data_IF_657161809351
#
_entry.id   IF_657161809351
#
_cell.length_a   1.000
_cell.length_b   1.000
_cell.length_c   1.000
_cell.angle_alpha   90.00
_cell.angle_beta   90.00
_cell.angle_gamma   90.00
#
_symmetry.space_group_name_H-M   'P 1'
#
loop_
_entity.id
_entity.type
_entity.pdbx_description
1 polymer ?
#
# COMPACT_ATOMS: atom_id res chain seq x y z
N UNK A 1 0.06 26.42 -11.78
CA UNK A 1 1.46 26.53 -11.76
C UNK A 1 2.36 25.53 -11.62
N UNK A 2 3.72 25.96 -11.16
CA UNK A 2 4.85 25.20 -11.96
C UNK A 2 4.71 23.50 -10.48
N UNK A 3 4.15 23.87 -9.34
CA UNK A 3 4.08 22.94 -8.25
C UNK A 3 3.05 21.91 -8.77
N UNK A 4 2.21 22.03 -9.09
CA UNK A 4 0.71 21.36 -9.61
C UNK A 4 1.40 20.57 -10.59
N UNK A 5 2.58 20.99 -11.71
CA UNK A 5 2.99 19.53 -12.75
C UNK A 5 4.26 19.01 -12.02
N UNK A 6 4.73 19.54 -11.42
CA UNK A 6 5.33 18.56 -10.05
C UNK A 6 4.62 17.59 -9.45
N UNK A 7 4.09 17.76 -8.49
CA UNK A 7 3.07 16.93 -7.62
C UNK A 7 2.58 15.69 -8.49
N UNK A 8 1.52 16.75 -9.61
CA UNK A 8 0.86 15.91 -10.65
C UNK A 8 2.06 14.60 -11.51
N UNK A 9 2.98 15.18 -11.92
CA UNK A 9 3.91 14.34 -12.33
C UNK A 9 4.73 13.22 -11.52
N UNK A 10 5.02 13.26 -10.05
CA UNK A 10 5.05 12.35 -8.97
C UNK A 10 4.34 11.45 -8.76
N UNK A 11 2.71 11.67 -8.85
CA UNK A 11 1.51 10.91 -8.82
C UNK A 11 1.32 10.09 -9.79
N UNK A 12 1.67 10.88 -11.64
CA UNK A 12 0.82 9.99 -12.59
C UNK A 12 2.21 8.63 -13.01
N UNK A 13 3.86 9.18 -12.66
CA UNK A 13 4.84 8.43 -12.37
C UNK A 13 4.60 7.10 -10.99
N UNK A 14 3.80 7.47 -10.02
CA UNK A 14 3.62 6.38 -9.11
C UNK A 14 2.51 5.45 -9.46
N UNK A 15 1.40 5.87 -9.68
CA UNK A 15 0.47 5.40 -10.19
C UNK A 15 0.84 4.25 -11.75
N UNK A 16 1.39 5.24 -12.66
CA UNK A 16 2.17 4.11 -13.63
C UNK A 16 3.18 2.79 -13.39
N UNK A 17 3.69 3.39 -12.27
CA UNK A 17 4.27 1.80 -11.54
C UNK A 17 3.74 0.81 -10.84
N UNK A 18 2.00 1.29 -10.87
CA UNK A 18 1.46 0.19 -10.73
C UNK A 18 0.15 -0.67 -10.92
N UNK A 19 -0.28 0.34 -12.15
CA UNK A 19 -1.16 0.08 -12.72
C UNK A 19 -0.90 -0.17 -14.36
N UNK A 20 -1.42 -1.25 -15.03
CA UNK A 20 -0.51 -1.40 -16.31
C UNK A 20 -1.79 -0.65 -17.24
N UNK A 21 -0.63 -0.46 -18.53
CA UNK A 21 -1.70 0.45 -19.91
C UNK A 21 -1.67 1.62 -19.30
N UNK A 22 -1.33 2.45 -18.18
CA UNK A 22 -1.96 3.46 -17.96
C UNK A 22 -1.12 4.93 -18.78
N UNK A 23 -1.81 5.60 -19.70
CA UNK A 23 -1.10 6.68 -19.91
C UNK A 23 -1.07 8.07 -19.20
N UNK A 24 0.24 7.79 -18.89
CA UNK A 24 0.98 8.92 -17.74
C UNK A 24 0.54 10.58 -18.17
N UNK A 25 0.80 11.10 -19.28
CA UNK A 25 0.37 11.93 -20.01
C UNK A 25 -1.07 12.39 -19.33
N UNK A 26 -2.18 11.52 -19.74
CA UNK A 26 -3.52 11.70 -19.43
C UNK A 26 -4.19 11.70 -17.70
N UNK A 27 -3.23 11.06 -16.99
CA UNK A 27 -3.59 10.79 -16.04
C UNK A 27 -2.34 11.96 -15.34
N UNK A 28 -1.69 12.45 -15.58
CA UNK A 28 -0.80 14.30 -15.19
C UNK A 28 -1.98 15.11 -15.92
N UNK A 29 -2.53 15.48 -16.55
CA UNK A 29 -3.40 16.47 -17.14
C UNK A 29 -4.72 15.95 -15.96
N UNK A 30 -5.16 15.07 -16.08
CA UNK A 30 -6.02 15.33 -15.35
C UNK A 30 -6.18 15.81 -13.91
N UNK A 31 -4.80 14.93 -13.20
CA UNK A 31 -4.60 15.53 -11.88
C UNK A 31 -4.41 16.73 -11.78
N UNK A 32 -4.06 17.18 -12.54
CA UNK A 32 -3.38 18.71 -13.03
C UNK A 32 -4.94 19.56 -13.06
N UNK A 33 -6.55 19.11 -13.56
CA UNK A 33 -7.61 19.77 -13.50
C UNK A 33 -7.92 19.69 -12.04
N UNK A 34 -7.47 18.57 -11.04
CA UNK A 34 -8.05 18.69 -9.63
C UNK A 34 -8.67 17.17 -9.19
N UNK A 35 -8.28 16.41 -10.32
CA UNK A 35 -9.38 15.21 -9.83
C UNK A 35 -8.36 13.84 -11.03
N UNK A 36 -8.60 12.91 -10.80
CA UNK A 36 -8.24 11.68 -11.64
C UNK A 36 -9.61 10.85 -11.23
N UNK A 37 -10.21 9.81 -12.25
CA UNK A 37 -10.83 8.61 -11.83
C UNK A 37 -10.37 7.32 -12.77
N UNK A 38 -10.56 6.13 -12.50
CA UNK A 38 -10.00 5.16 -12.86
C UNK A 38 -10.76 4.00 -13.16
N UNK A 39 -11.35 3.45 -14.14
CA UNK A 39 -11.93 2.25 -13.47
C UNK A 39 -11.21 1.32 -14.26
N UNK A 40 -12.31 0.22 -13.44
CA UNK A 40 -11.84 -1.12 -13.85
C UNK A 40 -9.85 -1.17 -14.13
N UNK A 41 -8.86 -1.22 -13.69
CA UNK A 41 -7.89 -1.78 -14.37
C UNK A 41 -7.02 -2.25 -13.81
N UNK A 42 -6.13 -3.01 -14.43
CA UNK A 42 -5.34 -4.14 -13.95
C UNK A 42 -3.78 -3.50 -13.15
N UNK A 43 -3.13 -3.99 -12.06
CA UNK A 43 -2.04 -3.77 -12.01
C UNK A 43 -1.23 -4.77 -12.18
N UNK A 44 -0.44 -3.61 -12.26
CA UNK A 44 1.57 -4.53 -12.98
C UNK A 44 1.81 -5.83 -12.16
N UNK A 45 2.64 -6.57 -13.25
CA UNK A 45 2.82 -7.95 -12.23
C UNK A 45 3.93 -7.99 -11.11
N UNK A 46 4.38 -6.61 -12.08
CA UNK A 46 5.72 -6.30 -10.88
C UNK A 46 5.83 -5.85 -9.57
N UNK A 47 4.47 -5.23 -9.43
CA UNK A 47 4.11 -4.83 -7.72
C UNK A 47 4.75 -5.95 -6.84
N UNK A 48 4.86 -6.80 -6.58
CA UNK A 48 5.20 -7.42 -5.56
C UNK A 48 6.31 -8.32 -6.00
N UNK A 49 7.06 -7.65 -6.66
CA UNK A 49 8.65 -8.43 -6.87
C UNK A 49 9.88 -8.02 -5.63
N UNK A 50 9.24 -7.16 -4.91
CA UNK A 50 10.14 -7.24 -3.60
C UNK A 50 9.86 -8.41 -2.63
N UNK A 51 9.30 -8.99 -3.27
CA UNK A 51 8.37 -10.51 -1.56
C UNK A 51 9.57 -11.73 -2.99
N UNK A 52 9.88 -12.75 -1.96
CA UNK A 52 10.67 -13.65 -2.40
C UNK A 52 9.77 -14.86 -2.60
N UNK A 53 8.90 -14.65 -2.09
CA UNK A 53 8.05 -16.10 -1.55
C UNK A 53 6.70 -15.96 -2.59
N UNK A 54 5.87 -14.85 -2.71
CA UNK A 54 5.07 -14.78 -3.46
C UNK A 54 5.29 -13.52 -4.51
N UNK A 55 4.31 -14.21 -5.66
CA UNK A 55 4.35 -13.31 -6.69
C UNK A 55 2.78 -13.16 -6.91
N UNK A 56 2.88 -11.63 -7.88
CA UNK A 56 1.32 -11.42 -8.16
C UNK A 56 1.12 -11.99 -10.13
N UNK A 57 -0.33 -13.24 -9.17
CA UNK A 57 -0.75 -13.62 -10.40
C UNK A 57 -1.46 -12.76 -11.71
N UNK A 58 -2.71 -11.95 -10.65
CA UNK A 58 -3.12 -10.85 -11.51
C UNK A 58 -3.89 -10.13 -10.43
N UNK A 59 -3.91 -8.67 -10.51
CA UNK A 59 -4.74 -7.96 -9.35
C UNK A 59 -5.78 -6.71 -10.76
N UNK A 60 -6.49 -6.43 -10.07
CA UNK A 60 -7.33 -5.72 -10.64
C UNK A 60 -8.36 -4.58 -9.33
N UNK A 61 -8.25 -3.45 -9.86
CA UNK A 61 -9.08 -2.27 -9.32
C UNK A 61 -9.74 -1.68 -9.72
N UNK A 62 -11.30 -2.04 -9.76
CA UNK A 62 -12.79 -1.51 -10.13
C UNK A 62 -12.74 -0.31 -9.85
N UNK A 63 -12.53 0.84 -9.33
CA UNK A 63 -12.65 2.27 -9.01
C UNK A 63 -11.08 2.65 -8.70
N UNK A 64 -10.63 3.88 -8.93
CA UNK A 64 -9.50 4.86 -8.11
C UNK A 64 -9.62 6.19 -8.60
N UNK A 65 -9.70 6.63 -7.53
CA UNK A 65 -10.27 8.17 -8.15
C UNK A 65 -8.84 9.15 -6.64
N UNK A 66 -8.59 10.18 -7.31
CA UNK A 66 -7.51 10.60 -6.54
C UNK A 66 -7.73 12.28 -6.92
N UNK A 67 -8.18 13.04 -5.82
CA UNK A 67 -8.76 14.50 -5.66
C UNK A 67 -8.03 15.41 -5.22
N UNK A 68 -7.16 16.51 -5.37
CA UNK A 68 -6.16 17.36 -5.08
C UNK A 68 -6.77 18.59 -5.41
N UNK A 69 -7.30 19.39 -4.00
CA UNK A 69 -8.19 20.61 -4.22
C UNK A 69 -6.71 21.91 -4.36
N UNK A 70 -5.80 21.86 -5.64
CA UNK A 70 -5.02 22.44 -5.58
C UNK A 70 -5.47 24.15 -5.23
N UNK A 71 -6.82 24.76 -5.44
CA UNK A 71 -7.04 26.17 -5.16
C UNK A 71 -7.20 25.88 -3.74
N UNK A 72 -7.35 25.16 -3.13
CA UNK A 72 -8.06 25.15 -1.60
C UNK A 72 -7.04 23.76 -0.68
N UNK A 73 -5.57 23.65 -0.70
CA UNK A 73 -5.05 22.97 0.00
C UNK A 73 -4.51 23.33 1.00
N UNK A 74 -4.88 24.91 1.75
CA UNK A 74 -4.29 25.33 3.01
C UNK A 74 -5.83 24.98 3.75
N UNK A 75 -6.88 24.30 3.26
CA UNK A 75 -8.15 24.25 4.18
C UNK A 75 -8.79 22.83 3.77
N UNK A 76 -8.97 22.08 2.62
CA UNK A 76 -9.13 21.07 2.46
C UNK A 76 -8.13 19.91 2.21
N UNK A 77 -8.66 18.86 2.22
CA UNK A 77 -7.46 17.17 2.25
C UNK A 77 -7.78 16.94 0.75
N UNK A 78 -6.90 16.23 0.77
CA UNK A 78 -6.67 15.32 -0.84
C UNK A 78 -7.15 14.14 -0.42
N UNK A 79 -7.99 13.58 -1.45
CA UNK A 79 -8.73 12.05 -1.02
C UNK A 79 -8.26 10.96 -2.08
N UNK A 80 -8.21 10.26 -1.56
CA UNK A 80 -8.00 9.06 -2.55
C UNK A 80 -8.60 7.56 -2.03
N UNK A 81 -9.63 7.44 -2.78
CA UNK A 81 -10.56 6.70 -3.03
C UNK A 81 -10.43 5.52 -3.88
N UNK A 82 -10.73 3.96 -3.19
CA UNK A 82 -10.03 2.57 -3.87
C UNK A 82 -11.35 1.92 -3.64
N UNK A 83 -12.11 1.72 -5.19
CA UNK A 83 -13.23 0.06 -4.62
C UNK A 83 -12.48 -0.64 -5.22
N UNK A 84 -13.45 -2.14 -5.24
CA UNK A 84 -13.27 -3.35 -5.79
C UNK A 84 -12.02 -3.90 -5.65
N UNK A 85 -10.94 -3.98 -5.09
CA UNK A 85 -9.79 -4.25 -5.34
C UNK A 85 -9.69 -6.03 -4.65
N UNK A 86 -9.37 -6.63 -6.08
CA UNK A 86 -9.13 -8.32 -6.36
C UNK A 86 -7.41 -8.42 -6.69
N UNK A 87 -6.76 -9.38 -5.48
CA UNK A 87 -5.39 -9.75 -5.76
C UNK A 87 -5.48 -11.24 -6.27
N UNK A 88 -4.41 -11.35 -6.61
CA UNK A 88 -4.60 -13.03 -6.87
C UNK A 88 -3.09 -13.06 -6.84
N UNK A 89 -1.94 -13.68 -5.72
CA UNK A 89 -1.05 -14.20 -5.54
C UNK A 89 -1.14 -15.42 -5.71
N UNK A 90 0.11 -15.87 -5.86
CA UNK A 90 0.96 -17.65 -6.09
C UNK A 90 2.21 -17.46 -5.20
N UNK A 91 2.21 -18.75 -4.67
CA UNK A 91 3.69 -19.14 -4.01
C UNK A 91 4.88 -19.04 -5.20
N UNK A 92 6.00 -18.67 -5.38
CA UNK A 92 6.96 -18.84 -6.44
C UNK A 92 7.86 -19.85 -5.51
N UNK A 93 8.10 -20.91 -7.17
CA UNK A 93 9.08 -22.06 -6.61
C UNK A 93 10.14 -21.33 -6.70
N UNK A 94 10.98 -21.88 -5.41
CA UNK A 94 12.59 -21.53 -5.25
C UNK A 94 13.25 -21.72 -6.38
N UNK A 95 13.70 -21.18 -7.35
CA UNK A 95 14.57 -21.32 -8.28
C UNK A 95 15.89 -21.78 -7.89
N UNK A 96 16.57 -22.66 -8.66
CA UNK A 96 18.09 -22.83 -7.72
C UNK A 96 19.07 -21.33 -8.15
N UNK A 97 18.55 -20.73 -9.36
CA UNK A 97 19.21 -19.07 -9.23
C UNK A 97 19.26 -18.19 -8.30
N UNK A 98 18.20 -18.03 -7.33
CA UNK A 98 18.30 -17.80 -6.14
C UNK A 98 19.29 -18.03 -5.60
N UNK A 99 19.49 -19.52 -4.87
CA UNK A 99 20.58 -19.58 -4.20
C UNK A 99 22.21 -18.78 -4.54
N UNK A 100 22.18 -19.22 -5.97
CA UNK A 100 23.14 -18.79 -6.57
C UNK A 100 23.68 -17.17 -6.51
N UNK A 101 22.03 -16.06 -6.58
CA UNK A 101 22.40 -14.83 -6.55
C UNK A 101 22.20 -14.26 -4.99
N UNK A 102 21.62 -15.16 -4.15
CA UNK A 102 22.21 -14.93 -2.77
C UNK A 102 23.21 -14.93 -2.25
N UNK A 103 24.52 -16.23 -2.65
CA UNK A 103 25.22 -16.74 -2.43
C UNK A 103 26.24 -15.29 -3.44
N UNK A 104 26.09 -15.04 -4.33
CA UNK A 104 27.03 -13.70 -5.28
C UNK A 104 26.66 -12.93 -4.52
N UNK A 105 25.67 -12.30 -3.94
CA UNK A 105 25.54 -10.88 -3.28
C UNK A 105 26.02 -11.16 -1.73
N UNK A 106 25.68 -12.35 -1.19
CA UNK A 106 26.68 -12.37 0.00
C UNK A 106 28.25 -12.41 -0.11
N UNK A 107 28.87 -13.09 -1.18
CA UNK A 107 30.21 -13.00 -1.87
C UNK A 107 30.36 -11.61 -1.69
N UNK A 108 29.47 -10.45 -2.58
CA UNK A 108 29.73 -9.73 -2.80
C UNK A 108 29.86 -8.53 -1.60
N UNK A 109 29.31 -8.76 -0.73
CA UNK A 109 28.70 -7.85 0.46
C UNK A 109 30.30 -7.95 1.57
N UNK A 110 30.75 -9.21 1.33
CA UNK A 110 32.24 -9.80 2.25
C UNK A 110 33.15 -9.37 1.32
N UNK A 111 33.27 -8.61 -0.39
CA UNK A 111 34.28 -8.54 -0.27
C UNK A 111 34.54 -6.89 -0.49
N UNK A 112 33.10 -6.50 -0.13
CA UNK A 112 32.67 -4.89 0.21
C UNK A 112 33.14 -4.78 1.39
N UNK A 113 33.28 -5.35 2.50
CA UNK A 113 33.66 -5.25 4.02
C UNK A 113 34.87 -4.53 4.27
N UNK A 114 35.57 -5.41 3.12
CA UNK A 114 37.38 -5.54 2.74
C UNK A 114 37.78 -3.82 2.51
N UNK A 115 37.32 -2.82 1.89
CA UNK A 115 37.96 -2.21 1.26
C UNK A 115 36.83 -0.77 1.59
N UNK A 116 37.64 0.50 1.78
CA UNK A 116 36.16 1.21 1.62
C UNK A 116 35.97 2.27 3.21
N UNK A 117 36.11 2.17 4.45
CA UNK A 117 36.67 3.29 5.00
C UNK A 117 36.52 4.41 4.14
N UNK A 118 35.81 5.82 4.55
CA UNK A 118 36.22 6.35 3.84
C UNK A 118 35.18 7.10 2.23
N UNK A 119 34.20 8.31 2.97
CA UNK A 119 33.42 9.65 2.25
C UNK A 119 32.22 9.63 2.83
N UNK A 120 32.13 10.14 3.94
CA UNK A 120 31.06 11.15 4.76
C UNK A 120 31.10 12.50 4.22
N UNK A 121 30.63 12.54 3.17
CA UNK A 121 30.50 14.93 2.81
C UNK A 121 28.94 15.33 2.75
N UNK A 122 29.00 15.91 4.17
CA UNK A 122 28.72 16.92 4.17
C UNK A 122 27.20 17.37 3.88
N UNK A 123 25.95 17.00 3.90
CA UNK A 123 24.79 17.64 4.18
C UNK A 123 24.60 19.06 5.71
N UNK A 124 25.34 20.09 5.43
CA UNK A 124 25.36 20.74 6.47
C UNK A 124 23.55 21.77 6.05
N UNK A 125 22.66 21.77 7.14
CA UNK A 125 21.58 22.73 7.21
C UNK A 125 22.21 23.87 7.41
N UNK A 126 21.72 24.59 6.29
CA UNK A 126 21.68 26.05 6.19
C UNK A 126 20.60 27.06 6.63
N UNK A 127 20.40 28.14 7.03
CA UNK A 127 19.02 28.60 8.09
C UNK A 127 18.33 29.32 6.53
N UNK A 128 17.06 28.70 7.00
CA UNK A 128 15.76 28.65 6.23
C UNK A 128 15.89 30.33 5.27
N UNK A 129 16.53 30.30 3.61
CA UNK A 129 16.80 31.18 2.97
C UNK A 129 15.28 31.02 2.09
N UNK A 130 14.26 31.86 2.18
CA UNK A 130 12.96 32.14 1.60
C UNK A 130 13.05 31.75 0.25
N UNK A 131 13.25 30.50 -0.61
CA UNK A 131 13.45 30.49 -1.66
C UNK A 131 12.69 29.55 -1.97
N UNK A 132 11.89 29.64 -3.40
CA UNK A 132 10.82 28.60 -3.37
C UNK A 132 10.95 27.24 -3.26
N UNK A 133 12.09 26.72 -3.00
CA UNK A 133 12.04 25.45 -2.90
C UNK A 133 11.28 25.07 -0.88
N UNK A 134 12.36 26.09 -0.35
CA UNK A 134 11.40 26.12 1.32
C UNK A 134 9.81 26.03 1.38
N UNK A 135 9.30 26.92 0.33
CA UNK A 135 7.73 26.72 0.33
C UNK A 135 7.28 25.32 -1.05
N UNK A 136 8.22 24.83 -1.93
CA UNK A 136 7.76 23.52 -2.12
C UNK A 136 7.76 22.71 -0.91
N UNK A 137 8.73 22.76 -0.01
CA UNK A 137 8.90 21.31 0.93
C UNK A 137 7.49 21.59 1.54
N UNK A 138 7.57 23.15 2.05
CA UNK A 138 5.99 23.45 3.05
C UNK A 138 4.57 22.42 2.65
N UNK A 139 4.45 22.89 1.22
CA UNK A 139 3.47 22.32 0.14
C UNK A 139 3.41 21.24 0.07
N UNK A 140 4.63 20.52 0.16
CA UNK A 140 4.33 18.60 -0.14
C UNK A 140 4.21 18.23 1.34
N UNK A 141 4.81 18.67 2.91
CA UNK A 141 4.18 18.64 4.17
C UNK A 141 2.93 18.33 4.26
N UNK A 142 2.27 19.16 3.82
CA UNK A 142 0.78 19.92 4.06
C UNK A 142 0.10 18.79 3.05
N UNK A 143 0.28 18.58 2.20
CA UNK A 143 -0.32 17.44 1.22
C UNK A 143 -0.34 16.16 1.98
N UNK A 144 0.65 15.27 2.58
CA UNK A 144 1.43 14.59 3.08
C UNK A 144 0.70 14.33 4.21
N UNK A 145 0.69 15.37 5.20
CA UNK A 145 0.04 15.80 6.35
C UNK A 145 -1.66 15.46 6.50
N UNK A 146 -2.10 15.71 5.19
CA UNK A 146 -3.69 15.93 5.34
C UNK A 146 -4.61 15.26 4.16
N UNK A 147 -3.33 14.04 3.75
CA UNK A 147 -4.44 13.57 2.91
C UNK A 147 -5.10 12.01 3.38
N UNK A 148 -6.28 11.97 3.10
CA UNK A 148 -7.51 10.90 3.66
C UNK A 148 -7.42 9.46 2.47
N UNK A 149 -7.28 8.32 2.49
CA UNK A 149 -7.60 7.74 2.04
C UNK A 149 -8.89 6.80 2.50
N UNK A 150 -10.02 6.10 1.34
CA UNK A 150 -10.94 5.36 1.62
C UNK A 150 -10.93 4.14 0.60
N UNK A 151 -10.66 2.75 1.42
CA UNK A 151 -10.22 1.71 0.56
C UNK A 151 -11.64 0.84 0.88
N UNK A 152 -12.74 -0.05 -0.05
CA UNK A 152 -13.69 -0.51 0.00
C UNK A 152 -13.65 -1.86 -0.63
N UNK A 153 -13.70 -2.97 -0.23
CA UNK A 153 -14.19 -3.86 -0.71
C UNK A 153 -13.24 -4.78 -1.63
N UNK A 154 -12.11 -4.98 -0.84
CA UNK A 154 -10.40 -5.52 -1.33
C UNK A 154 -10.48 -7.15 -0.84
N UNK A 155 -10.60 -7.82 -1.63
CA UNK A 155 -10.41 -9.19 -1.97
C UNK A 155 -8.61 -9.60 -2.14
N UNK A 156 -8.54 -10.59 -0.88
CA UNK A 156 -6.68 -10.64 -1.58
C UNK A 156 -6.96 -12.50 -1.54
N UNK A 157 -6.10 -12.85 -2.32
CA UNK A 157 -6.17 -14.83 -2.52
C UNK A 157 -5.29 -15.00 -2.72
N UNK A 158 -3.91 -16.09 -1.52
CA UNK A 158 -2.82 -16.69 -2.01
C UNK A 158 -3.49 -18.25 -2.48
N UNK A 159 -2.67 -18.83 -3.19
CA UNK A 159 -2.93 -19.77 -4.13
C UNK A 159 -0.98 -20.74 -3.41
N UNK A 160 -1.67 -21.58 -3.09
CA UNK A 160 -0.22 -22.35 -2.91
C UNK A 160 -0.54 -23.43 -3.84
N UNK A 161 -0.11 -23.92 -5.18
CA UNK A 161 -0.12 -24.60 -6.28
C UNK A 161 0.85 -25.69 -6.03
N UNK A 162 1.93 -25.50 -5.67
CA UNK A 162 3.44 -26.40 -5.91
C UNK A 162 3.29 -26.88 -4.62
N UNK A 163 2.46 -27.02 -3.48
CA UNK A 163 2.18 -28.43 -2.73
C UNK A 163 3.50 -28.01 -1.58
N UNK A 164 3.86 -27.01 -1.05
CA UNK A 164 4.92 -26.39 -0.30
C UNK A 164 4.18 -26.98 1.17
N UNK A 165 2.93 -27.05 1.63
CA UNK A 165 2.39 -27.31 2.68
C UNK A 165 1.91 -29.05 2.19
N UNK A 166 3.10 -29.74 2.65
CA UNK A 166 3.06 -31.27 3.16
C UNK A 166 2.71 -31.82 2.06
N UNK A 167 2.59 -31.15 0.60
CA UNK A 167 1.64 -32.01 -0.62
C UNK A 167 0.52 -31.68 -0.91
N UNK A 168 0.07 -30.69 0.10
CA UNK A 168 -1.43 -30.46 -0.31
C UNK A 168 -1.62 -28.98 -1.05
N UNK A 169 -2.21 -29.00 -1.54
CA UNK A 169 -2.52 -27.26 -2.34
C UNK A 169 -3.43 -26.51 -1.22
N UNK A 170 -3.24 -25.73 -0.82
CA UNK A 170 -3.82 -24.16 0.09
C UNK A 170 -4.15 -23.40 -0.97
N UNK A 171 -5.17 -22.84 -0.87
CA UNK A 171 -5.91 -21.12 -0.45
C UNK A 171 -6.12 -21.00 0.19
N UNK A 172 -5.77 -19.62 0.80
CA UNK A 172 -6.42 -18.27 2.03
C UNK A 172 -7.05 -17.11 0.79
N UNK A 173 -8.27 -17.19 1.31
CA UNK A 173 -9.06 -15.79 0.63
C UNK A 173 -9.02 -15.21 2.13
N UNK A 174 -8.81 -13.73 1.87
CA UNK A 174 -8.98 -12.83 3.13
C UNK A 174 -9.64 -11.59 2.34
N UNK A 175 -10.72 -11.01 2.82
CA UNK A 175 -11.54 -9.79 2.50
C UNK A 175 -11.48 -8.67 3.56
N UNK A 176 -11.63 -7.56 2.93
CA UNK A 176 -11.69 -6.48 4.13
C UNK A 176 -12.59 -5.46 3.28
N UNK A 177 -13.51 -5.20 4.22
CA UNK A 177 -15.05 -4.35 3.67
C UNK A 177 -14.77 -2.94 3.49
N UNK A 178 -14.07 -2.73 4.86
CA UNK A 178 -13.65 -1.40 4.60
C UNK A 178 -12.31 -0.95 5.03
N UNK A 179 -11.32 0.56 4.80
CA UNK A 179 -10.40 0.30 5.70
C UNK A 179 -10.27 2.19 4.98
N UNK A 180 -10.22 3.18 6.48
CA UNK A 180 -10.17 4.24 6.05
C UNK A 180 -9.35 5.02 7.22
N UNK A 181 -8.19 5.90 6.42
CA UNK A 181 -7.49 6.53 7.80
C UNK A 181 -7.76 8.82 6.61
N UNK A 182 -7.42 9.17 8.16
CA UNK A 182 -7.88 10.41 8.49
C UNK A 182 -6.77 10.88 9.22
N UNK A 183 -6.27 12.14 8.89
CA UNK A 183 -5.75 13.18 9.59
C UNK A 183 -6.81 13.33 10.88
N UNK A 184 -5.70 13.26 12.16
CA UNK A 184 -6.45 13.96 13.38
C UNK A 184 -5.49 14.81 14.20
N UNK A 185 -6.58 15.28 15.31
CA UNK A 185 -5.95 15.84 16.38
C UNK A 185 -5.12 15.38 17.46
N UNK A 186 -4.44 16.03 18.19
CA UNK A 186 -3.42 15.09 19.45
C UNK A 186 -4.82 14.49 20.51
N UNK A 187 -6.50 14.48 20.46
CA UNK A 187 -7.11 14.14 20.93
C UNK A 187 -7.74 12.52 19.93
N UNK A 188 -7.15 12.41 18.71
CA UNK A 188 -7.69 11.61 17.74
C UNK A 188 -9.20 11.98 17.19
N UNK A 189 -9.34 13.12 17.33
CA UNK A 189 -10.73 13.72 16.64
C UNK A 189 -10.17 13.87 15.34
N UNK A 190 -10.95 14.00 13.85
CA UNK A 190 -10.88 14.11 12.81
C UNK A 190 -10.65 15.85 12.85
N UNK A 191 -9.37 15.94 12.21
CA UNK A 191 -9.10 17.14 11.83
C UNK A 191 -8.12 17.99 10.93
N UNK A 192 -7.98 18.98 10.36
CA UNK A 192 -7.41 19.74 9.27
C UNK A 192 -6.02 20.04 10.05
N UNK A 193 -5.17 19.16 10.09
CA UNK A 193 -3.52 19.94 10.62
C UNK A 193 -3.47 21.24 9.99
N UNK A 194 -3.37 22.34 10.48
CA UNK A 194 -2.80 23.35 9.89
C UNK A 194 -1.10 24.07 10.16
N UNK A 195 -1.14 23.83 11.55
CA UNK A 195 0.58 23.97 11.46
C UNK A 195 1.28 22.70 12.24
N UNK A 196 2.54 22.26 11.65
CA UNK A 196 3.37 20.69 11.94
C UNK A 196 4.26 21.55 13.32
N UNK A 197 3.62 20.78 14.65
CA UNK A 197 4.50 20.74 15.67
C UNK A 197 5.77 19.64 15.32
N UNK A 198 5.91 18.85 14.75
CA UNK A 198 6.49 18.11 14.41
C UNK A 198 5.59 16.36 14.90
N UNK A 199 4.05 16.24 15.37
CA UNK A 199 4.24 15.28 15.54
C UNK A 199 2.54 15.10 14.22
N UNK A 200 2.19 13.80 13.98
CA UNK A 200 1.57 13.53 12.86
C UNK A 200 0.40 12.43 13.35
N UNK A 201 -0.33 12.95 13.88
CA UNK A 201 -2.00 11.69 14.10
C UNK A 201 -2.74 11.55 13.08
N UNK A 202 -2.98 10.39 12.86
CA UNK A 202 -3.85 9.66 11.90
C UNK A 202 -4.41 8.73 12.94
N UNK A 203 -5.89 8.38 12.45
CA UNK A 203 -7.07 7.81 12.60
C UNK A 203 -7.21 6.37 11.35
N UNK A 204 -6.84 5.22 11.59
CA UNK A 204 -6.96 4.25 10.86
C UNK A 204 -8.52 3.54 11.40
N UNK A 205 -9.38 3.11 11.05
CA UNK A 205 -10.36 2.98 10.56
C UNK A 205 -10.75 1.19 9.93
N UNK A 206 -10.56 0.16 10.19
CA UNK A 206 -11.14 -1.34 9.32
C UNK A 206 -12.20 -1.69 9.93
N UNK A 207 -13.11 -1.97 9.02
CA UNK A 207 -14.28 -2.83 8.88
C UNK A 207 -14.26 -4.05 8.24
N UNK A 208 -14.65 -5.54 8.68
CA UNK A 208 -15.14 -6.58 8.46
C UNK A 208 -13.81 -7.16 7.44
N UNK A 209 -12.70 -7.54 8.77
CA UNK A 209 -11.33 -7.84 8.23
C UNK A 209 -12.16 -9.42 8.18
N UNK A 210 -11.91 -10.50 7.44
CA UNK A 210 -12.27 -12.04 7.87
C UNK A 210 -11.21 -12.93 6.83
N UNK A 211 -10.75 -13.94 6.97
CA UNK A 211 -9.93 -14.75 6.61
C UNK A 211 -10.53 -15.94 6.19
N UNK A 212 -11.06 -17.16 4.82
CA UNK A 212 -10.90 -18.15 4.75
C UNK A 212 -9.84 -18.98 4.44
N UNK A 213 -9.84 -20.61 4.63
CA UNK A 213 -9.28 -21.01 4.06
C UNK A 213 -9.54 -22.65 3.49
N UNK A 214 -8.82 -23.32 2.60
CA UNK A 214 -9.10 -24.52 1.65
C UNK A 214 -8.10 -25.09 1.49
N UNK A 215 -7.78 -26.75 1.87
CA UNK A 215 -6.67 -27.30 1.91
C UNK A 215 -7.39 -28.20 0.92
N UNK A 216 -6.82 -29.07 -0.19
CA UNK A 216 -7.03 -29.79 -1.27
C UNK A 216 -5.88 -30.97 -1.27
N UNK A 217 -5.94 -31.80 -1.64
CA UNK A 217 -4.36 -32.69 -2.28
C UNK A 217 -3.84 -32.07 -3.52
N UNK A 218 -2.73 -31.86 -3.52
CA UNK A 218 -1.72 -31.44 -4.81
C UNK A 218 -2.73 -31.74 -6.27
N UNK A 219 -2.86 -33.10 -6.14
CA UNK A 219 -2.71 -33.98 -7.50
C UNK A 219 -4.57 -33.70 -8.08
N UNK A 220 -5.63 -33.50 -6.94
CA UNK A 220 -7.03 -32.98 -7.06
C UNK A 220 -7.27 -31.42 -8.04
N UNK A 221 -6.09 -30.32 -7.59
CA UNK A 221 -5.94 -29.68 -7.98
C UNK A 221 -5.65 -28.68 -9.81
N UNK A 222 -6.72 -28.47 -11.09
CA UNK A 222 -5.99 -28.01 -11.85
C UNK A 222 -6.01 -26.37 -11.50
N UNK A 223 -4.63 -25.58 -11.93
CA UNK A 223 -4.56 -24.16 -11.31
C UNK A 223 -5.68 -23.48 -12.29
N UNK A 224 -6.11 -22.55 -11.88
CA UNK A 224 -6.92 -21.71 -12.51
C UNK A 224 -6.42 -20.58 -13.48
N UNK A 225 -6.35 -20.61 -14.83
CA UNK A 225 -5.75 -19.58 -15.29
C UNK A 225 -6.79 -18.13 -15.11
N UNK A 226 -5.74 -17.63 -13.94
CA UNK A 226 -6.52 -16.32 -13.82
C UNK A 226 -6.09 -14.90 -14.84
N UNK A 227 -5.33 -15.47 -15.66
CA UNK A 227 -4.80 -14.27 -16.61
C UNK A 227 -6.07 -14.57 -17.89
N UNK A 228 -6.54 -15.36 -17.99
CA UNK A 228 -7.41 -15.61 -19.51
C UNK A 228 -8.96 -15.10 -18.46
N UNK A 229 -9.21 -14.76 -17.60
CA UNK A 229 -10.63 -14.45 -17.43
C UNK A 229 -11.27 -12.81 -17.72
N UNK A 230 -11.71 -12.81 -18.42
CA UNK A 230 -12.77 -11.12 -17.73
C UNK A 230 -12.62 -10.27 -16.59
N UNK A 231 -12.52 -8.89 -16.40
CA UNK A 231 -12.15 -8.54 -15.20
C UNK A 231 -13.29 -8.87 -14.45
N UNK A 232 -14.45 -8.77 -14.67
CA UNK A 232 -15.78 -9.35 -14.02
C UNK A 232 -15.54 -10.33 -13.30
N UNK A 233 -15.19 -11.32 -13.95
CA UNK A 233 -15.33 -13.08 -13.84
C UNK A 233 -13.89 -13.30 -12.89
N UNK A 234 -13.09 -12.78 -12.96
CA UNK A 234 -11.57 -12.36 -12.24
C UNK A 234 -12.00 -12.01 -10.48
N UNK A 235 -12.91 -10.91 -10.90
CA UNK A 235 -13.32 -10.20 -9.37
C UNK A 235 -14.35 -11.07 -8.82
N UNK A 236 -15.56 -11.85 -9.39
CA UNK A 236 -16.06 -13.11 -8.95
C UNK A 236 -15.18 -14.13 -8.29
N UNK A 237 -14.46 -14.77 -8.92
CA UNK A 237 -13.77 -15.84 -8.73
C UNK A 237 -13.00 -15.76 -7.78
N UNK A 238 -11.99 -13.95 -7.36
CA UNK A 238 -11.14 -13.48 -6.24
C UNK A 238 -11.88 -13.92 -5.18
N UNK A 239 -12.98 -13.38 -4.76
CA UNK A 239 -13.66 -13.41 -3.42
C UNK A 239 -14.44 -14.06 -3.17
N UNK A 240 -14.70 -15.96 -4.03
CA UNK A 240 -15.32 -16.89 -3.88
C UNK A 240 -14.62 -17.37 -2.42
N UNK A 241 -15.60 -17.55 -1.74
CA UNK A 241 -15.33 -18.78 -0.37
C UNK A 241 -16.13 -19.64 -0.41
N UNK A 242 -16.83 -19.84 -1.05
CA UNK A 242 -17.79 -21.04 -0.79
C UNK A 242 -17.17 -22.43 -0.61
N UNK A 243 -17.12 -23.19 0.66
CA UNK A 243 -16.10 -24.56 0.63
C UNK A 243 -15.22 -24.29 0.95
N UNK A 244 -14.38 -23.30 1.35
CA UNK A 244 -13.74 -22.54 2.74
C UNK A 244 -13.79 -22.66 4.22
N UNK A 245 -13.36 -23.47 4.65
CA UNK A 245 -13.31 -23.23 6.39
C UNK A 245 -12.81 -21.72 7.03
N UNK A 246 -13.40 -21.20 7.56
CA UNK A 246 -12.95 -19.78 8.78
C UNK A 246 -11.83 -20.22 9.27
N UNK A 247 -10.87 -18.93 8.88
CA UNK A 247 -9.89 -19.02 9.56
C UNK A 247 -9.53 -17.56 10.55
N UNK A 248 -10.36 -16.57 10.42
CA UNK A 248 -10.63 -15.51 11.06
C UNK A 248 -11.80 -15.17 10.39
N UNK A 249 -12.78 -15.04 11.74
CA UNK A 249 -14.28 -14.39 11.67
C UNK A 249 -14.25 -13.02 11.27
N UNK A 250 -14.98 -12.47 10.38
CA UNK A 250 -15.02 -10.91 10.73
C UNK A 250 -15.20 -10.14 11.70
N UNK A 251 -13.81 -9.29 11.98
CA UNK A 251 -13.71 -8.27 12.96
C UNK A 251 -13.92 -6.81 12.26
N UNK A 252 -13.80 -5.75 13.17
CA UNK A 252 -14.18 -4.46 13.34
C UNK A 252 -12.88 -3.84 14.04
N UNK A 253 -12.23 -3.11 13.90
CA UNK A 253 -11.52 -2.53 14.66
C UNK A 253 -10.56 -0.74 13.86
N UNK A 254 -9.86 -0.38 15.55
CA UNK A 254 -9.29 1.04 15.31
C UNK A 254 -8.26 1.64 15.86
N UNK A 255 -7.24 1.92 14.54
CA UNK A 255 -6.14 1.84 15.35
C UNK A 255 -5.51 3.69 15.04
N UNK A 256 -5.20 4.08 15.86
CA UNK A 256 -4.73 4.98 16.22
C UNK A 256 -3.30 5.73 16.03
N UNK A 257 -2.63 5.95 14.98
CA UNK A 257 -1.76 6.02 14.66
C UNK A 257 -0.93 7.75 14.97
N UNK A 258 0.46 7.61 15.77
CA UNK A 258 0.77 8.47 15.94
C UNK A 258 2.63 8.64 15.50
N UNK A 259 2.73 9.48 14.86
CA UNK A 259 4.35 9.53 14.10
C UNK A 259 4.52 10.62 14.72
N UNK A 260 5.62 10.86 15.73
CA UNK A 260 6.71 11.77 16.36
C UNK A 260 7.74 11.60 15.28
N UNK A 261 7.92 13.15 14.89
CA UNK A 261 9.20 13.14 13.72
C UNK A 261 9.85 14.28 14.95
N UNK A 262 10.79 13.48 15.75
CA UNK A 262 11.11 14.48 16.73
C UNK A 262 12.33 15.26 16.38
N UNK A 263 12.35 16.67 16.09
CA UNK A 263 14.07 16.98 16.00
C UNK A 263 14.35 17.70 17.09
N UNK A 264 14.78 17.94 18.50
CA UNK A 264 15.32 18.50 19.29
C UNK A 264 16.29 17.48 20.33
N UNK A 265 17.24 17.46 20.12
CA UNK A 265 18.30 16.56 21.18
C UNK A 265 19.03 15.80 20.44
N UNK A 266 20.47 15.34 21.08
CA UNK A 266 21.19 15.07 20.25
C UNK A 266 21.51 13.64 20.37
N UNK A 267 20.22 12.62 20.55
CA UNK A 267 19.98 11.29 20.96
C UNK A 267 18.90 10.31 20.78
N UNK A 268 17.42 11.29 19.97
CA UNK A 268 16.33 10.60 19.99
C UNK A 268 16.20 10.30 18.67
N UNK A 269 15.73 8.67 18.64
CA UNK A 269 15.54 8.18 16.88
C UNK A 269 14.19 8.58 16.65
N UNK A 270 13.38 8.70 15.65
CA UNK A 270 12.24 8.52 15.06
C UNK A 270 11.49 7.41 15.76
N UNK A 271 10.62 7.58 16.04
CA UNK A 271 9.32 6.04 16.60
C UNK A 271 8.20 6.42 15.86
N UNK A 272 7.43 5.33 15.60
CA UNK A 272 6.04 5.14 15.52
C UNK A 272 5.41 4.58 16.93
N UNK A 273 4.15 5.18 17.52
CA UNK A 273 3.86 4.58 18.34
C UNK A 273 2.34 4.13 17.52
N UNK A 274 1.92 3.05 17.68
CA UNK A 274 0.48 2.54 17.71
C UNK A 274 -0.28 1.65 18.68
N UNK A 275 -1.39 2.56 18.81
CA UNK A 275 -2.47 2.40 19.63
C UNK A 275 -3.58 1.09 19.15
N UNK A 276 -3.91 0.16 19.55
CA UNK A 276 -4.66 -0.80 18.71
C UNK A 276 -5.84 -1.36 19.70
N UNK A 277 -7.15 -1.06 18.97
CA UNK A 277 -8.08 -1.14 19.48
C UNK A 277 -9.10 -1.91 18.79
N UNK A 278 -8.82 -3.50 18.88
CA UNK A 278 -9.91 -4.24 18.23
C UNK A 278 -11.21 -4.37 18.70
N UNK A 279 -12.33 -4.36 18.24
CA UNK A 279 -13.61 -4.83 18.97
C UNK A 279 -13.56 -5.88 18.42
N UNK A 280 -13.43 -7.08 18.91
CA UNK A 280 -14.03 -8.40 18.33
C UNK A 280 -15.70 -8.31 18.59
N UNK A 281 -16.12 -8.56 17.62
CA UNK A 281 -17.77 -9.12 17.85
C UNK A 281 -17.47 -10.19 18.99
N UNK A 282 -17.76 -10.34 20.09
CA UNK A 282 -18.02 -11.67 20.76
C UNK A 282 -18.77 -12.57 19.94
N UNK A 283 -19.05 -13.76 19.29
CA UNK A 283 -19.77 -14.52 18.41
C UNK A 283 -20.93 -14.98 19.92
N UNK A 284 -21.86 -14.39 19.95
CA UNK A 284 -22.90 -15.02 20.85
C UNK A 284 -23.53 -16.21 19.93
N UNK A 285 -22.93 -17.13 20.52
CA UNK A 285 -23.59 -18.53 20.18
C UNK A 285 -23.10 -19.26 18.42
#
# INVERSE_FOLDING_TARGET
MVFDRYVASIISSYLGNFIKNVNKETVKVSLLRGSIELTDVELLPTLFDFNDFVQLKRGTIGYLSVKIPWRNLYNNRCEIHIKNVCIVLETKTKTSRQEADVKAKLEGIARLESTDTMSEEDEKDSPEEETKEGFLKRLQKRILNNFAFFVENVSFRLEDNIGLWKGMSVAIVGNIQSVQCEATDSAFQPAFLTNSTGEFFRALTYSGIAASIRCAKSNARHPTDWNSLSIKEFSRRCSITEGFSPLLFPSDGHLNVNYVLDKVGENQRPYVKLVFLVKNRECLH
#
